data_IF_664213660226
#
_entry.id   IF_664213660226
#
_cell.length_a   1.000
_cell.length_b   1.000
_cell.length_c   1.000
_cell.angle_alpha   90.00
_cell.angle_beta   90.00
_cell.angle_gamma   90.00
#
_symmetry.space_group_name_H-M   'P 1'
#
loop_
_entity.id
_entity.type
_entity.pdbx_description
1 polymer ?
#
# COMPACT_ATOMS: atom_id res chain seq x y z
N UNK A 1 -39.57 30.89 -18.67
CA UNK A 1 -39.81 29.68 -18.57
C UNK A 1 -38.47 29.36 -17.67
N UNK A 2 -38.09 28.75 -17.19
CA UNK A 2 -37.08 28.06 -16.45
C UNK A 2 -36.94 26.43 -17.29
N UNK A 3 -35.60 26.47 -18.03
CA UNK A 3 -35.14 26.25 -18.66
C UNK A 3 -35.55 24.69 -17.99
N UNK A 4 -35.84 23.12 -18.43
CA UNK A 4 -35.65 21.92 -17.53
C UNK A 4 -34.40 21.55 -18.25
N UNK A 5 -33.73 21.99 -17.60
CA UNK A 5 -32.34 21.16 -17.06
C UNK A 5 -32.58 19.96 -17.02
N UNK A 6 -32.94 18.96 -18.05
CA UNK A 6 -33.00 17.28 -17.23
C UNK A 6 -31.77 17.02 -17.36
N UNK A 7 -31.49 16.91 -15.69
CA UNK A 7 -29.80 16.64 -15.14
C UNK A 7 -30.12 14.74 -15.43
N UNK A 8 -29.57 14.36 -16.17
CA UNK A 8 -29.41 12.88 -16.85
C UNK A 8 -28.54 12.72 -15.36
N UNK A 9 -28.43 11.66 -15.32
CA UNK A 9 -27.31 11.19 -13.74
C UNK A 9 -26.10 10.95 -14.45
N UNK A 10 -25.01 11.31 -14.68
CA UNK A 10 -23.99 10.78 -14.96
C UNK A 10 -23.40 9.21 -15.45
N UNK A 11 -23.92 8.55 -13.58
CA UNK A 11 -24.03 7.27 -13.48
C UNK A 11 -24.51 6.78 -14.78
N UNK A 12 -26.19 7.33 -15.37
CA UNK A 12 -26.96 6.58 -16.77
C UNK A 12 -25.69 6.97 -18.01
N UNK A 13 -25.07 7.82 -17.80
CA UNK A 13 -24.73 8.25 -19.58
C UNK A 13 -23.30 7.44 -19.10
N UNK A 14 -22.59 6.70 -18.12
CA UNK A 14 -21.62 5.67 -18.52
C UNK A 14 -21.92 4.40 -19.08
N UNK A 15 -22.65 3.90 -19.14
CA UNK A 15 -23.27 2.72 -19.75
C UNK A 15 -23.41 2.78 -21.11
N UNK A 16 -24.21 3.43 -21.88
CA UNK A 16 -24.37 3.72 -23.52
C UNK A 16 -23.08 4.65 -23.94
N UNK A 17 -22.37 5.58 -22.85
CA UNK A 17 -21.14 5.82 -23.53
C UNK A 17 -20.28 4.59 -23.67
N UNK A 18 -19.72 4.20 -22.73
CA UNK A 18 -18.78 2.88 -22.58
C UNK A 18 -19.07 1.72 -23.92
N UNK A 19 -20.40 1.20 -23.72
CA UNK A 19 -20.66 0.53 -24.70
C UNK A 19 -20.82 0.84 -26.23
N UNK A 20 -21.06 2.18 -26.41
CA UNK A 20 -20.71 3.29 -28.04
C UNK A 20 -19.41 2.78 -28.43
N UNK A 21 -18.38 3.33 -27.22
CA UNK A 21 -16.96 3.54 -27.17
C UNK A 21 -16.75 2.28 -27.58
N UNK A 22 -16.31 0.89 -27.23
CA UNK A 22 -16.37 -0.83 -27.32
C UNK A 22 -16.87 -1.17 -28.49
N UNK A 23 -18.18 -0.39 -29.06
CA UNK A 23 -18.98 -0.82 -30.14
C UNK A 23 -18.21 -0.21 -31.42
N UNK A 24 -17.83 0.46 -31.30
CA UNK A 24 -16.95 1.80 -32.03
C UNK A 24 -15.49 0.53 -32.79
N UNK A 25 -14.69 0.51 -31.49
CA UNK A 25 -13.86 -0.31 -31.43
C UNK A 25 -13.99 -1.04 -32.15
N UNK A 26 -14.98 -2.41 -31.73
CA UNK A 26 -15.01 -3.72 -32.60
C UNK A 26 -15.80 -3.11 -34.44
N UNK A 27 -16.08 -1.83 -34.72
CA UNK A 27 -16.84 -1.83 -35.82
C UNK A 27 -15.47 -1.74 -36.75
N UNK A 28 -14.59 -0.70 -36.57
CA UNK A 28 -13.89 -0.21 -37.34
C UNK A 28 -12.66 -1.04 -37.29
N UNK A 29 -12.56 -2.27 -36.26
CA UNK A 29 -11.41 -3.03 -36.35
C UNK A 29 -12.31 -4.29 -37.68
N UNK A 30 -13.41 -4.39 -37.56
CA UNK A 30 -14.13 -5.12 -38.08
C UNK A 30 -13.76 -4.70 -39.96
N UNK A 31 -13.82 -4.07 -39.89
CA UNK A 31 -13.74 -2.82 -41.19
C UNK A 31 -12.94 -3.66 -41.95
N UNK A 32 -11.84 -2.74 -41.14
CA UNK A 32 -10.62 -2.75 -41.65
C UNK A 32 -9.94 -4.50 -41.75
N UNK A 33 -10.19 -5.24 -40.77
CA UNK A 33 -10.18 -6.67 -40.99
C UNK A 33 -10.57 -7.37 -42.22
N UNK A 34 -11.70 -6.88 -42.88
CA UNK A 34 -12.52 -7.36 -44.28
C UNK A 34 -11.84 -6.56 -45.17
N UNK A 35 -10.98 -5.15 -45.21
CA UNK A 35 -10.45 -4.53 -46.40
C UNK A 35 -8.93 -5.61 -46.81
N UNK A 36 -8.44 -5.83 -45.34
CA UNK A 36 -7.83 -6.51 -45.68
C UNK A 36 -7.28 -8.12 -45.80
N UNK A 37 -8.22 -8.56 -45.40
CA UNK A 37 -8.64 -9.96 -45.43
C UNK A 37 -8.17 -10.78 -44.29
N UNK A 38 -8.14 -9.86 -43.05
CA UNK A 38 -6.83 -10.47 -41.68
C UNK A 38 -8.09 -10.86 -40.65
N UNK A 39 -8.09 -12.05 -40.65
CA UNK A 39 -8.82 -12.23 -39.01
C UNK A 39 -7.71 -11.79 -37.96
N UNK A 40 -6.41 -11.69 -37.90
CA UNK A 40 -5.34 -11.52 -37.25
C UNK A 40 -5.59 -9.72 -36.76
N UNK A 41 -5.20 -9.36 -37.90
CA UNK A 41 -5.50 -7.77 -37.89
C UNK A 41 -7.16 -7.12 -37.32
N UNK A 42 -8.00 -7.87 -36.82
CA UNK A 42 -9.05 -7.46 -36.46
C UNK A 42 -8.73 -7.71 -34.76
N UNK A 43 -8.06 -8.58 -34.79
CA UNK A 43 -7.60 -8.90 -33.08
C UNK A 43 -6.66 -7.67 -32.41
N UNK A 44 -5.27 -7.63 -33.55
CA UNK A 44 -4.76 -6.79 -33.04
C UNK A 44 -5.29 -5.00 -32.84
N UNK A 45 -5.77 -4.66 -34.03
CA UNK A 45 -6.35 -3.48 -34.02
C UNK A 45 -7.90 -3.50 -32.86
N UNK A 46 -8.24 -4.33 -32.70
CA UNK A 46 -9.80 -4.48 -31.43
C UNK A 46 -8.39 -3.91 -30.43
N UNK A 47 -7.49 -4.81 -29.68
CA UNK A 47 -7.00 -4.69 -28.45
C UNK A 47 -6.34 -3.07 -28.68
N UNK A 48 -5.24 -3.04 -29.87
CA UNK A 48 -4.91 -1.50 -29.63
C UNK A 48 -5.80 -0.37 -29.39
N UNK A 49 -7.37 -0.19 -29.62
CA UNK A 49 -8.40 0.73 -30.33
C UNK A 49 -8.62 0.88 -28.36
N UNK A 50 -8.91 -0.45 -27.74
CA UNK A 50 -9.41 -0.28 -26.67
C UNK A 50 -8.01 0.07 -25.71
N UNK A 51 -6.49 -0.44 -26.27
CA UNK A 51 -5.73 -0.56 -24.95
C UNK A 51 -5.31 1.45 -24.84
N UNK A 52 -5.80 1.99 -25.91
CA UNK A 52 -5.30 3.49 -26.18
C UNK A 52 -6.39 3.69 -24.46
N UNK A 53 -7.49 3.94 -24.23
CA UNK A 53 -8.03 4.68 -23.35
C UNK A 53 -8.30 3.54 -22.01
N UNK A 54 -7.78 2.37 -21.69
CA UNK A 54 -7.69 1.58 -20.92
C UNK A 54 -6.36 0.77 -20.28
N UNK A 55 -5.39 0.84 -20.87
CA UNK A 55 -4.15 0.52 -20.70
C UNK A 55 -3.52 0.51 -19.44
N UNK A 56 -3.94 1.95 -18.42
CA UNK A 56 -3.54 1.75 -17.15
C UNK A 56 -4.13 0.47 -16.14
N UNK A 57 -5.60 0.98 -16.99
CA UNK A 57 -6.12 -0.40 -16.03
C UNK A 57 -5.28 -1.82 -15.92
N UNK A 58 -5.03 -2.08 -17.58
CA UNK A 58 -4.87 -3.74 -17.65
C UNK A 58 -3.19 -3.99 -16.62
N UNK A 59 -2.67 -2.71 -17.14
CA UNK A 59 -1.19 -2.93 -16.36
C UNK A 59 -1.49 -2.71 -14.48
N UNK A 60 -2.13 -2.34 -14.45
CA UNK A 60 -2.15 -1.90 -12.57
C UNK A 60 -3.06 -3.74 -12.45
N UNK A 61 -3.64 -4.12 -13.25
CA UNK A 61 -4.19 -5.85 -12.81
C UNK A 61 -2.73 -6.61 -13.09
N UNK A 62 -1.78 -6.04 -14.38
CA UNK A 62 -0.91 -6.93 -14.48
C UNK A 62 0.22 -7.25 -12.95
N UNK A 63 0.38 -6.05 -12.91
CA UNK A 63 1.03 -5.80 -11.62
C UNK A 63 0.88 -6.31 -10.10
N UNK A 64 -0.53 -6.04 -10.06
CA UNK A 64 -0.83 -6.51 -9.00
C UNK A 64 -1.02 -8.58 -8.90
N UNK A 65 -1.03 -9.45 -10.34
CA UNK A 65 -1.03 -10.19 -10.48
C UNK A 65 0.64 -10.77 -10.27
N UNK A 66 1.71 -9.98 -10.75
CA UNK A 66 2.74 -10.36 -10.27
C UNK A 66 3.55 -10.48 -9.02
N UNK A 67 3.22 -9.26 -8.46
CA UNK A 67 3.30 -9.14 -7.52
C UNK A 67 2.70 -10.63 -6.27
N UNK A 68 1.62 -10.63 -6.24
CA UNK A 68 0.38 -11.83 -5.51
C UNK A 68 1.00 -12.66 -5.87
N UNK A 69 1.07 -13.40 -7.00
CA UNK A 69 2.02 -14.87 -7.71
C UNK A 69 3.14 -15.06 -7.32
N UNK A 70 4.09 -13.99 -7.60
CA UNK A 70 5.24 -14.19 -7.82
C UNK A 70 6.55 -13.79 -6.60
N UNK A 71 5.90 -12.78 -5.98
CA UNK A 71 6.47 -12.25 -4.91
C UNK A 71 5.93 -11.92 -3.55
N UNK A 72 4.88 -12.62 -3.39
CA UNK A 72 3.95 -12.87 -1.77
C UNK A 72 5.03 -13.43 -0.37
N UNK A 73 5.55 -14.28 -1.32
CA UNK A 73 6.78 -14.76 -0.55
C UNK A 73 7.87 -13.85 -0.28
N UNK A 74 8.30 -13.42 0.62
CA UNK A 74 9.32 -12.33 0.52
C UNK A 74 10.49 -12.82 0.83
N UNK A 75 11.47 -12.00 0.72
CA UNK A 75 12.57 -13.18 1.38
C UNK A 75 13.27 -12.64 2.55
N UNK A 76 12.94 -13.74 3.24
CA UNK A 76 13.42 -14.06 4.82
C UNK A 76 14.90 -14.65 4.57
N UNK A 77 15.73 -13.29 4.56
CA UNK A 77 17.56 -14.06 4.51
C UNK A 77 18.00 -14.61 5.54
N UNK A 78 17.28 -14.67 6.68
CA UNK A 78 17.78 -14.91 8.02
C UNK A 78 16.79 -14.86 9.08
N UNK A 79 17.16 -15.59 10.42
CA UNK A 79 16.19 -15.64 10.80
C UNK A 79 16.81 -14.37 12.20
N UNK A 80 16.16 -13.65 12.74
CA UNK A 80 16.44 -12.80 14.04
C UNK A 80 17.14 -13.49 14.78
N UNK A 81 17.65 -12.81 16.11
CA UNK A 81 18.65 -13.61 16.97
C UNK A 81 17.55 -13.39 18.26
N UNK A 82 16.78 -14.80 18.39
CA UNK A 82 15.93 -14.70 20.03
C UNK A 82 16.26 -15.17 20.81
N UNK A 83 15.97 -14.76 22.19
CA UNK A 83 16.56 -14.70 23.25
C UNK A 83 15.74 -16.37 24.21
N UNK A 84 16.61 -16.52 25.08
CA UNK A 84 15.79 -18.33 25.33
C UNK A 84 14.52 -18.16 25.49
N UNK A 85 13.51 -17.24 25.87
CA UNK A 85 11.82 -16.90 25.85
C UNK A 85 11.63 -17.00 24.49
N UNK A 86 12.25 -16.85 23.15
CA UNK A 86 12.03 -16.78 21.88
C UNK A 86 11.14 -15.43 21.73
N UNK A 87 12.20 -14.45 22.20
CA UNK A 87 11.68 -13.33 21.70
C UNK A 87 12.95 -12.18 21.45
N UNK A 88 12.62 -11.17 20.74
CA UNK A 88 13.50 -10.51 20.19
C UNK A 88 14.18 -9.16 21.34
N UNK A 89 15.23 -8.61 21.27
CA UNK A 89 15.85 -7.42 22.41
C UNK A 89 14.92 -6.54 22.03
N UNK A 90 14.90 -5.58 21.47
CA UNK A 90 14.11 -4.36 21.11
C UNK A 90 13.68 -3.63 19.67
N UNK A 91 12.72 -3.11 19.30
CA UNK A 91 12.33 -3.11 18.00
C UNK A 91 11.68 -1.61 17.91
N UNK A 92 12.54 -1.33 16.48
CA UNK A 92 11.91 0.23 16.33
C UNK A 92 10.83 0.35 14.80
N UNK A 93 10.11 0.71 14.64
CA UNK A 93 9.31 0.85 13.93
C UNK A 93 8.88 2.37 13.48
N UNK A 94 9.39 3.16 13.74
CA UNK A 94 9.05 4.74 13.42
C UNK A 94 8.77 4.62 12.46
N UNK A 95 7.40 5.90 12.12
CA UNK A 95 7.47 5.43 10.53
C UNK A 95 6.53 4.48 9.94
N UNK A 96 6.67 3.19 10.38
CA UNK A 96 6.09 1.73 10.17
C UNK A 96 4.65 1.79 10.88
N UNK A 97 4.50 1.62 12.30
CA UNK A 97 3.29 1.68 13.17
C UNK A 97 3.50 2.96 13.63
N UNK A 98 1.86 3.58 12.98
CA UNK A 98 1.65 4.76 13.87
C UNK A 98 0.49 4.91 14.64
N UNK A 99 0.56 4.82 15.74
CA UNK A 99 -0.55 4.83 16.55
C UNK A 99 -1.37 6.45 16.30
N UNK A 100 -2.99 6.25 16.06
CA UNK A 100 -3.74 7.49 16.12
C UNK A 100 -3.76 8.08 17.21
N UNK A 101 -4.10 9.33 17.92
CA UNK A 101 -4.49 9.69 19.12
C UNK A 101 -4.87 10.73 18.64
N UNK A 102 -5.93 11.12 19.65
CA UNK A 102 -7.07 12.19 19.38
C UNK A 102 -6.75 13.31 19.93
N UNK A 103 -6.14 14.29 21.37
CA UNK A 103 -5.34 14.98 21.69
C UNK A 103 -3.74 15.48 21.86
N UNK A 104 -3.18 14.12 22.53
CA UNK A 104 -1.86 14.62 22.35
C UNK A 104 -1.22 13.61 21.12
N UNK A 105 0.55 14.11 20.91
CA UNK A 105 1.03 13.07 20.37
C UNK A 105 2.03 12.01 21.63
N UNK A 106 1.87 12.58 22.49
CA UNK A 106 2.39 11.34 23.94
C UNK A 106 0.75 10.43 24.47
N UNK A 107 1.61 9.13 24.45
CA UNK A 107 0.30 7.79 25.29
C UNK A 107 0.63 8.32 26.53
N UNK A 108 -0.90 7.80 26.66
CA UNK A 108 -1.65 7.59 28.14
C UNK A 108 -1.12 6.57 28.46
N UNK A 109 -0.94 6.24 29.83
CA UNK A 109 -0.76 5.29 30.74
C UNK A 109 -1.59 4.05 29.88
N UNK A 110 -3.13 3.94 29.51
CA UNK A 110 -3.67 2.93 29.14
C UNK A 110 -3.60 2.39 27.47
N UNK A 111 -3.14 3.27 26.79
CA UNK A 111 -2.59 3.41 25.94
C UNK A 111 -1.13 2.52 25.58
N UNK A 112 -0.48 3.11 26.18
CA UNK A 112 0.96 2.07 26.56
C UNK A 112 0.60 0.53 27.45
N UNK A 113 -0.09 0.52 27.84
CA UNK A 113 -0.45 -0.90 28.32
C UNK A 113 -1.22 -1.59 27.54
N UNK A 114 -2.17 -1.17 26.77
CA UNK A 114 -2.40 -1.73 25.20
C UNK A 114 -1.23 -2.52 24.14
N UNK A 115 -0.55 -1.19 23.59
CA UNK A 115 0.67 -1.67 23.03
C UNK A 115 1.44 -2.99 23.81
N UNK A 116 2.28 -2.77 25.04
CA UNK A 116 2.43 -3.63 26.01
C UNK A 116 1.77 -5.18 25.46
N UNK A 117 1.21 -5.41 25.66
CA UNK A 117 -0.05 -6.56 25.76
C UNK A 117 0.09 -6.98 24.65
N UNK A 118 0.03 -6.27 23.43
CA UNK A 118 -0.02 -6.98 21.98
C UNK A 118 1.58 -7.47 21.60
N UNK A 119 2.79 -6.65 22.50
CA UNK A 119 3.71 -6.58 22.16
C UNK A 119 5.22 -8.03 23.25
N UNK A 120 4.62 -8.02 24.34
CA UNK A 120 5.24 -8.53 25.16
C UNK A 120 5.72 -9.73 24.68
N UNK A 121 5.23 -11.10 24.15
CA UNK A 121 4.86 -12.28 23.55
C UNK A 121 5.97 -12.35 22.63
N UNK A 122 6.51 -11.24 22.27
CA UNK A 122 7.46 -11.71 21.41
C UNK A 122 8.76 -10.78 21.33
N UNK A 123 8.52 -9.10 22.28
CA UNK A 123 9.44 -8.66 22.10
C UNK A 123 10.05 -8.44 23.85
N UNK A 124 11.37 -8.77 23.81
CA UNK A 124 11.38 -8.69 25.44
C UNK A 124 11.80 -7.01 26.18
N UNK A 125 12.56 -6.14 25.52
CA UNK A 125 12.39 -4.08 25.98
C UNK A 125 11.53 -3.72 25.94
N UNK A 126 11.50 -3.14 24.43
CA UNK A 126 10.37 -2.25 24.26
C UNK A 126 10.37 -1.91 22.71
N UNK A 127 9.17 -1.51 22.36
CA UNK A 127 9.49 -0.50 21.10
C UNK A 127 9.09 0.35 20.55
N UNK A 128 9.64 1.10 19.81
CA UNK A 128 9.59 2.62 19.76
C UNK A 128 8.51 2.10 18.28
N UNK A 129 7.53 3.35 18.24
CA UNK A 129 6.30 3.68 17.32
C UNK A 129 6.31 5.06 17.17
N UNK A 130 5.85 5.45 16.13
CA UNK A 130 5.00 6.70 15.79
C UNK A 130 3.91 7.14 15.85
N UNK A 131 3.86 7.99 17.09
CA UNK A 131 2.40 8.92 16.83
C UNK A 131 2.34 9.81 15.92
N UNK A 132 0.67 9.93 15.56
CA UNK A 132 0.15 11.60 15.37
C UNK A 132 -1.18 12.02 16.04
N UNK A 133 -1.25 12.95 15.90
CA UNK A 133 -2.20 14.04 16.64
C UNK A 133 -2.67 14.87 15.70
N UNK A 134 -4.09 14.96 15.50
CA UNK A 134 -4.76 16.42 14.53
C UNK A 134 -4.70 17.26 15.63
N UNK A 135 -4.39 18.78 15.02
CA UNK A 135 -4.40 19.80 15.85
C UNK A 135 -4.26 20.79 14.58
N UNK A 136 -5.80 21.50 14.68
CA UNK A 136 -5.75 22.94 14.05
C UNK A 136 -5.73 22.60 12.29
N UNK A 137 -6.22 21.49 12.13
CA UNK A 137 -6.60 21.08 10.30
C UNK A 137 -4.66 20.38 9.87
N UNK A 138 -4.04 20.09 10.91
CA UNK A 138 -2.65 19.41 10.79
C UNK A 138 -2.46 18.02 10.99
N UNK A 139 -1.86 16.92 11.08
CA UNK A 139 -0.83 16.20 11.07
C UNK A 139 -0.08 16.37 12.03
N UNK A 140 0.14 16.86 13.83
CA UNK A 140 1.72 16.31 14.27
C UNK A 140 1.90 14.73 14.64
N UNK A 141 3.00 14.99 14.43
CA UNK A 141 3.70 13.19 14.34
C UNK A 141 4.70 13.56 15.74
N UNK A 142 4.91 12.50 16.56
CA UNK A 142 5.72 12.29 17.25
C UNK A 142 6.46 10.63 17.58
N UNK A 143 7.81 10.35 18.37
CA UNK A 143 7.91 9.32 18.56
C UNK A 143 7.98 9.14 19.69
N UNK A 144 7.47 7.72 19.89
CA UNK A 144 7.01 7.14 21.41
C UNK A 144 7.70 5.99 21.57
N UNK A 145 8.39 5.55 22.33
CA UNK A 145 9.13 4.35 23.06
C UNK A 145 7.99 3.74 24.19
N UNK A 146 7.86 2.32 24.05
CA UNK A 146 6.49 1.79 24.90
C UNK A 146 7.70 0.16 25.73
N UNK A 147 8.05 0.39 26.93
CA UNK A 147 8.28 -0.76 27.77
C UNK A 147 7.77 -1.50 27.80
N UNK A 148 8.50 -2.93 27.45
CA UNK A 148 7.12 -3.99 27.94
C UNK A 148 7.82 -4.82 28.94
N UNK A 149 8.74 -4.99 29.26
CA UNK A 149 9.33 -5.88 30.69
C UNK A 149 9.64 -3.91 32.01
N UNK A 150 9.05 -4.88 32.94
CA UNK A 150 8.65 -4.12 34.22
C UNK A 150 10.41 -3.70 34.78
N UNK A 151 10.81 -4.76 34.34
CA UNK A 151 12.48 -4.10 34.94
C UNK A 151 13.47 -2.61 34.63
N UNK A 152 12.41 -2.27 33.67
CA UNK A 152 13.34 -0.69 33.34
C UNK A 152 12.80 0.22 34.33
N UNK A 153 11.42 0.05 34.86
CA UNK A 153 11.04 1.47 35.68
C UNK A 153 11.76 1.62 36.58
N UNK A 154 12.80 0.66 37.41
CA UNK A 154 13.78 1.04 38.64
C UNK A 154 14.94 1.33 38.85
N UNK A 155 15.91 1.35 37.37
CA UNK A 155 17.07 1.27 37.68
C UNK A 155 18.16 2.05 36.82
N UNK A 156 17.94 2.76 35.70
CA UNK A 156 18.73 2.91 34.46
C UNK A 156 18.24 4.41 34.12
N UNK A 157 19.05 5.37 35.06
CA UNK A 157 19.60 6.72 34.20
C UNK A 157 19.51 6.25 32.85
N UNK A 158 18.58 7.03 32.10
CA UNK A 158 19.04 7.12 30.45
C UNK A 158 20.21 7.05 29.74
N UNK A 159 20.74 6.05 29.67
CA UNK A 159 21.32 5.38 28.46
C UNK A 159 20.22 5.63 27.59
N UNK A 160 20.67 6.16 26.45
CA UNK A 160 19.93 5.89 25.00
C UNK A 160 20.04 4.81 24.62
N UNK A 161 19.16 3.67 25.16
CA UNK A 161 19.20 1.92 24.81
C UNK A 161 18.84 2.49 23.35
N UNK A 162 19.83 2.01 22.26
CA UNK A 162 19.76 1.61 20.97
C UNK A 162 18.80 0.61 20.71
N UNK A 163 17.29 0.33 19.77
CA UNK A 163 16.81 -0.45 19.58
C UNK A 163 17.71 -1.67 18.51
N UNK A 164 17.67 -2.83 19.05
CA UNK A 164 18.77 -3.90 18.17
C UNK A 164 18.13 -4.01 16.85
N UNK A 165 16.76 -4.10 16.78
CA UNK A 165 15.74 -4.81 15.73
C UNK A 165 15.61 -3.17 15.11
N UNK A 166 15.31 -2.49 13.73
CA UNK A 166 14.79 -2.32 13.30
C UNK A 166 14.40 -2.32 12.05
N UNK A 167 12.69 -1.63 11.91
CA UNK A 167 11.73 -1.80 10.05
C UNK A 167 11.93 -0.37 9.93
N UNK A 168 12.66 -0.20 8.65
CA UNK A 168 12.79 1.21 7.78
C UNK A 168 11.95 0.78 6.85
N UNK A 169 10.82 1.92 6.25
CA UNK A 169 9.71 1.82 5.38
C UNK A 169 10.66 3.27 4.70
N UNK A 170 10.39 2.94 3.07
CA UNK A 170 10.86 3.51 2.07
C UNK A 170 10.37 3.21 0.88
N UNK A 171 9.78 4.67 0.16
CA UNK A 171 9.52 4.55 -0.80
C UNK A 171 10.44 4.11 -1.94
N UNK A 172 9.94 3.54 -2.92
CA UNK A 172 10.86 3.19 -4.17
C UNK A 172 10.32 3.81 -5.39
N UNK A 173 11.32 4.03 -6.03
CA UNK A 173 11.52 4.26 -7.26
C UNK A 173 10.55 3.16 -8.42
N UNK A 174 9.03 2.99 -9.20
CA UNK A 174 8.88 2.36 -9.90
C UNK A 174 9.47 2.39 -11.42
N UNK A 175 9.08 1.39 -11.87
CA UNK A 175 9.59 1.72 -13.78
C UNK A 175 7.96 2.20 -14.58
N UNK A 176 6.67 2.30 -13.85
CA UNK A 176 5.56 3.17 -14.25
C UNK A 176 5.04 4.12 -12.80
N UNK A 177 5.48 5.68 -12.26
CA UNK A 177 5.29 6.29 -11.23
C UNK A 177 4.08 6.67 -11.44
N UNK A 178 3.50 6.58 -12.60
CA UNK A 178 2.19 6.95 -12.87
C UNK A 178 0.95 6.20 -12.65
N UNK A 179 1.78 4.99 -12.29
CA UNK A 179 0.29 3.80 -12.58
C UNK A 179 0.33 3.38 -10.84
N UNK A 180 1.53 3.26 -10.72
CA UNK A 180 1.66 2.43 -9.57
C UNK A 180 3.29 3.09 -8.46
N UNK A 181 2.90 2.79 -7.31
CA UNK A 181 4.35 3.01 -6.48
C UNK A 181 4.70 1.30 -5.63
N UNK A 182 5.46 1.96 -4.67
CA UNK A 182 5.90 1.14 -3.85
C UNK A 182 6.71 1.04 -2.24
N UNK A 183 6.00 0.70 -1.56
CA UNK A 183 7.07 0.83 -0.20
C UNK A 183 7.81 0.30 -0.36
N UNK A 184 8.72 -0.10 0.55
CA UNK A 184 9.89 -1.34 1.08
C UNK A 184 10.27 -1.30 2.39
N UNK A 185 9.94 -2.38 2.74
CA UNK A 185 10.22 -2.06 3.99
C UNK A 185 11.46 -3.11 4.44
N UNK A 186 12.17 -2.54 5.10
CA UNK A 186 13.60 -3.37 5.38
C UNK A 186 13.71 -3.56 6.83
N UNK A 187 13.73 -5.01 7.05
CA UNK A 187 14.48 -5.23 9.04
C UNK A 187 15.41 -5.73 8.58
N UNK A 188 16.18 -5.08 9.59
CA UNK A 188 17.65 -4.40 9.65
C UNK A 188 18.03 -4.86 11.58
N UNK A 189 18.90 -5.66 11.63
CA UNK A 189 19.95 -5.85 12.95
C UNK A 189 20.68 -4.98 12.47
N UNK A 190 20.43 -3.78 13.95
CA UNK A 190 21.71 -3.00 14.16
C UNK A 190 22.69 -3.02 14.62
N UNK A 191 22.96 -4.61 15.42
CA UNK A 191 24.01 -4.37 16.15
C UNK A 191 25.20 -5.42 14.66
N UNK A 192 24.74 -6.04 13.69
CA UNK A 192 25.37 -6.56 12.24
C UNK A 192 25.23 -5.68 11.47
N UNK A 193 24.53 -4.59 11.05
CA UNK A 193 24.08 -4.43 9.99
C UNK A 193 23.45 -4.52 8.54
N UNK A 194 23.35 -5.81 9.18
CA UNK A 194 22.53 -6.89 7.81
C UNK A 194 20.88 -6.77 8.01
N UNK A 195 20.22 -6.76 6.78
CA UNK A 195 19.10 -6.46 6.37
C UNK A 195 18.85 -8.41 6.20
N UNK A 196 17.66 -8.63 7.10
CA UNK A 196 17.72 -9.86 7.31
C UNK A 196 16.35 -10.17 6.85
N UNK A 197 15.39 -9.26 6.31
CA UNK A 197 13.98 -9.74 5.75
C UNK A 197 13.57 -8.28 4.71
N UNK A 198 12.82 -8.88 3.85
CA UNK A 198 12.20 -7.13 3.24
C UNK A 198 10.96 -7.50 2.90
N UNK A 199 10.01 -6.41 3.30
CA UNK A 199 8.68 -6.92 2.79
C UNK A 199 8.32 -5.16 1.94
N UNK A 200 6.96 -5.15 1.35
CA UNK A 200 6.48 -4.51 0.29
C UNK A 200 5.43 -4.06 0.47
N UNK A 201 4.76 -3.09 0.22
CA UNK A 201 3.34 -2.60 -0.33
C UNK A 201 3.98 -1.70 -1.58
N UNK A 202 2.54 -2.27 -2.49
CA UNK A 202 2.72 -1.42 -3.99
C UNK A 202 1.14 -1.19 -4.16
N UNK A 203 0.82 -0.06 -4.07
CA UNK A 203 -0.50 0.70 -4.19
C UNK A 203 -0.48 1.71 -5.79
N UNK A 204 -1.62 1.62 -5.99
CA UNK A 204 -2.11 2.07 -7.28
C UNK A 204 -2.53 3.57 -7.84
N UNK A 205 -1.96 4.38 -8.16
CA UNK A 205 -1.70 5.53 -8.46
C UNK A 205 -3.47 6.04 -9.13
N UNK A 206 -4.55 6.68 -8.40
CA UNK A 206 -5.59 7.10 -8.83
C UNK A 206 -5.35 8.70 -10.17
N UNK A 207 -5.56 8.55 -10.86
CA UNK A 207 -5.70 9.73 -12.39
C UNK A 207 -6.99 10.03 -13.04
N UNK A 208 -7.59 11.28 -12.32
CA UNK A 208 -9.00 10.91 -12.62
C UNK A 208 -8.92 12.35 -14.52
N UNK A 209 -7.90 12.69 -14.67
CA UNK A 209 -7.51 13.39 -15.76
C UNK A 209 -7.71 12.54 -16.93
N UNK A 210 -7.88 11.65 -17.22
CA UNK A 210 -7.84 10.46 -18.66
C UNK A 210 -9.34 10.57 -19.53
N UNK A 211 -8.56 10.28 -20.61
CA UNK A 211 -10.13 10.42 -21.96
C UNK A 211 -11.31 9.32 -21.10
N UNK A 212 -11.27 8.43 -20.68
CA UNK A 212 -12.45 7.88 -20.31
C UNK A 212 -12.92 8.47 -19.12
N UNK A 213 -12.76 9.68 -18.10
CA UNK A 213 -13.47 9.98 -16.82
C UNK A 213 -13.89 11.15 -17.80
N UNK A 214 -13.50 12.01 -18.86
CA UNK A 214 -13.78 12.69 -19.83
C UNK A 214 -14.60 12.83 -20.65
N UNK A 215 -14.66 11.51 -21.39
CA UNK A 215 -15.31 11.00 -22.57
C UNK A 215 -16.66 10.07 -22.47
N UNK A 216 -16.29 8.87 -20.98
CA UNK A 216 -16.96 8.11 -20.92
C UNK A 216 -17.59 7.96 -20.21
N UNK A 217 -17.76 9.45 -19.13
CA UNK A 217 -18.04 9.57 -18.04
C UNK A 217 -17.79 8.62 -16.82
N UNK A 218 -16.92 8.27 -16.44
CA UNK A 218 -16.07 7.58 -15.70
C UNK A 218 -15.88 8.87 -14.34
N UNK A 219 -16.81 8.84 -13.68
CA UNK A 219 -16.72 9.20 -12.44
C UNK A 219 -15.58 9.06 -11.36
N UNK A 220 -15.36 9.27 -10.49
CA UNK A 220 -14.76 9.44 -9.10
C UNK A 220 -14.80 8.02 -8.79
N UNK A 221 -16.19 7.57 -7.93
CA UNK A 221 -16.25 6.56 -7.49
C UNK A 221 -16.38 5.01 -8.49
N UNK A 222 -16.47 5.44 -9.74
CA UNK A 222 -15.96 4.45 -10.71
C UNK A 222 -14.59 4.22 -11.19
N UNK A 223 -13.82 5.24 -11.12
CA UNK A 223 -12.25 4.94 -10.99
C UNK A 223 -11.73 4.28 -9.77
N UNK A 224 -11.97 4.68 -8.90
CA UNK A 224 -12.37 3.91 -7.29
C UNK A 224 -11.88 2.10 -7.51
N UNK A 225 -13.23 2.05 -8.10
CA UNK A 225 -13.99 0.72 -8.41
C UNK A 225 -13.01 -0.30 -9.22
N UNK A 226 -12.77 0.75 -10.34
CA UNK A 226 -11.62 -0.14 -11.18
C UNK A 226 -10.50 -0.25 -10.97
N UNK A 227 -10.36 0.84 -9.69
CA UNK A 227 -8.00 1.06 -9.55
C UNK A 227 -8.46 -0.19 -8.68
N UNK A 228 -7.42 -1.32 -8.63
CA UNK A 228 -6.78 -2.57 -7.85
C UNK A 228 -6.86 -1.92 -6.48
N UNK A 229 -6.96 -2.56 -5.47
CA UNK A 229 -6.60 -2.51 -3.98
C UNK A 229 -5.19 -2.42 -3.54
N UNK A 230 -4.40 -1.92 -2.90
CA UNK A 230 -3.38 -2.05 -2.77
C UNK A 230 -2.85 -3.55 -2.26
N UNK A 231 -1.48 -4.31 -2.59
CA UNK A 231 -1.05 -5.26 -2.60
C UNK A 231 0.43 -5.44 -1.60
N UNK A 232 0.36 -5.63 -0.41
CA UNK A 232 1.05 -6.18 0.22
C UNK A 232 1.51 -7.23 1.15
N UNK A 233 2.83 -7.55 1.29
CA UNK A 233 2.92 -9.13 2.73
C UNK A 233 3.63 -8.51 3.82
N UNK A 234 3.80 -7.15 4.00
CA UNK A 234 4.20 -6.76 5.64
C UNK A 234 3.95 -7.55 6.82
N UNK A 235 2.75 -7.86 6.84
CA UNK A 235 2.11 -8.92 8.21
C UNK A 235 2.57 -9.90 8.29
N UNK A 236 2.33 -10.93 6.62
CA UNK A 236 3.26 -11.89 6.70
C UNK A 236 4.66 -12.29 6.51
N UNK A 237 5.51 -11.27 6.43
CA UNK A 237 6.75 -11.32 7.21
C UNK A 237 7.00 -11.01 8.51
N UNK A 238 6.12 -9.95 9.17
CA UNK A 238 6.48 -9.57 10.33
C UNK A 238 6.49 -10.64 11.16
N UNK A 239 5.25 -11.24 10.92
CA UNK A 239 5.12 -12.84 11.87
C UNK A 239 6.19 -13.55 11.22
N UNK A 240 6.13 -14.21 10.43
CA UNK A 240 7.30 -14.98 9.79
C UNK A 240 8.75 -15.03 10.72
N UNK A 241 8.97 -13.51 10.82
CA UNK A 241 10.04 -13.01 11.51
C UNK A 241 10.61 -12.97 12.97
N UNK A 242 9.54 -12.77 13.60
CA UNK A 242 9.10 -12.10 14.82
C UNK A 242 8.53 -13.13 15.94
N UNK A 243 7.03 -13.39 15.32
CA UNK A 243 6.28 -14.29 16.08
C UNK A 243 6.53 -15.61 15.93
N UNK A 244 6.27 -16.15 15.24
CA UNK A 244 7.16 -17.36 14.21
C UNK A 244 8.34 -17.87 14.45
#
# INVERSE_FOLDING_TARGET
MPSFELVVPESFLFIPANLSFISFCFFISFILSKIFKSVILFFVLLVSLLSLVYYDIFIKYAIKNYYSLTQMDSKVYLQPTKNSESKIDSLSMIGVYIYPLKYSTDLTQSEREEIKVLHESYIDKFIDISTYAHKYNRYIYNTQRVYLNSNVYENTKNEEINPRFEILKKIQDTFLPKIYGKYEYKFIDKKTNVVFATAFNIFFVNSYNKFRNKYLFWTHEKEDEFNPDPIQNFDIIYKKVFID
#
